data_IF_433899864318
#
_entry.id   IF_433899864318
#
_cell.length_a   1.000
_cell.length_b   1.000
_cell.length_c   1.000
_cell.angle_alpha   90.00
_cell.angle_beta   90.00
_cell.angle_gamma   90.00
#
_symmetry.space_group_name_H-M   'P 1'
#
loop_
_entity.id
_entity.type
_entity.pdbx_description
1 polymer ?
#
# COMPACT_ATOMS: atom_id res chain seq x y z
N UNK A 1 29.27 8.33 -113.76
CA UNK A 1 28.51 8.34 -114.09
C UNK A 1 28.08 7.67 -112.30
N UNK A 2 26.85 9.17 -111.71
CA UNK A 2 27.43 10.27 -110.46
C UNK A 2 25.99 9.10 -109.79
N UNK A 3 26.35 9.47 -108.17
CA UNK A 3 25.54 8.72 -107.01
C UNK A 3 25.56 10.19 -106.97
N UNK A 4 23.40 10.17 -106.80
CA UNK A 4 22.99 11.61 -106.65
C UNK A 4 22.77 11.08 -104.61
N UNK A 5 23.22 11.40 -103.93
CA UNK A 5 23.13 11.69 -102.46
C UNK A 5 21.55 12.99 -102.40
N UNK A 6 20.62 11.66 -101.75
CA UNK A 6 19.31 12.36 -101.60
C UNK A 6 19.28 13.11 -100.23
N UNK A 7 19.64 13.95 -99.88
CA UNK A 7 19.75 14.83 -98.16
C UNK A 7 18.12 15.01 -97.61
N UNK A 8 17.67 14.63 -97.07
CA UNK A 8 16.44 13.92 -96.39
C UNK A 8 16.16 15.57 -95.61
N UNK A 9 15.73 16.72 -95.82
CA UNK A 9 15.34 17.91 -95.18
C UNK A 9 14.23 17.59 -94.40
N UNK A 10 14.66 17.17 -92.72
CA UNK A 10 13.32 16.80 -91.94
C UNK A 10 12.94 18.53 -91.69
N UNK A 11 11.98 19.11 -92.41
CA UNK A 11 11.62 20.49 -92.65
C UNK A 11 10.71 20.24 -90.87
N UNK A 12 11.48 20.92 -89.75
CA UNK A 12 10.62 21.20 -88.30
C UNK A 12 9.75 22.24 -88.63
N UNK A 13 8.94 21.96 -88.88
CA UNK A 13 7.44 23.04 -88.90
C UNK A 13 6.83 22.94 -87.49
N UNK A 14 7.65 24.03 -86.64
CA UNK A 14 7.51 24.42 -85.60
C UNK A 14 6.14 25.42 -85.60
N UNK A 15 4.89 24.86 -85.16
CA UNK A 15 3.62 25.10 -85.49
C UNK A 15 3.58 25.80 -84.05
N UNK A 16 3.50 27.30 -83.91
CA UNK A 16 3.40 28.07 -82.77
C UNK A 16 1.56 27.25 -82.05
N UNK A 17 1.63 25.99 -81.78
CA UNK A 17 0.68 26.06 -80.82
C UNK A 17 0.32 27.44 -79.73
N UNK A 18 -0.65 27.90 -80.20
CA UNK A 18 -1.05 28.75 -79.41
C UNK A 18 -1.91 28.36 -78.02
N UNK A 19 -1.14 28.50 -76.97
CA UNK A 19 -1.92 27.85 -75.70
C UNK A 19 -3.15 28.88 -75.57
N UNK A 20 -4.20 28.24 -75.94
CA UNK A 20 -5.48 28.19 -75.67
C UNK A 20 -5.70 28.02 -74.28
N UNK A 21 -6.96 28.71 -73.43
CA UNK A 21 -6.89 28.22 -71.60
C UNK A 21 -7.51 27.12 -71.81
N UNK A 22 -8.15 27.29 -72.75
CA UNK A 22 -8.65 25.21 -72.98
C UNK A 22 -7.47 24.26 -72.46
N UNK A 23 -6.52 24.30 -73.24
CA UNK A 23 -5.45 23.09 -72.80
C UNK A 23 -4.49 23.39 -71.73
N UNK A 24 -4.31 24.88 -71.46
CA UNK A 24 -4.30 24.92 -70.07
C UNK A 24 -5.16 24.49 -68.73
N UNK A 25 -6.63 24.50 -68.81
CA UNK A 25 -7.61 23.97 -67.94
C UNK A 25 -7.63 22.98 -68.07
N UNK A 26 -7.27 21.92 -69.35
CA UNK A 26 -7.31 20.48 -69.64
C UNK A 26 -5.90 19.93 -69.14
N UNK A 27 -5.09 20.72 -68.44
CA UNK A 27 -3.49 19.86 -68.02
C UNK A 27 -4.04 20.40 -66.37
N UNK A 28 -4.13 21.23 -66.63
CA UNK A 28 -4.83 21.71 -65.02
C UNK A 28 -5.98 20.26 -64.40
N UNK A 29 -6.27 20.05 -65.26
CA UNK A 29 -7.68 19.23 -64.65
C UNK A 29 -7.01 17.71 -64.40
N UNK A 30 -6.03 17.44 -65.31
CA UNK A 30 -5.30 16.45 -65.66
C UNK A 30 -4.30 16.08 -64.37
N UNK A 31 -4.40 17.44 -63.71
CA UNK A 31 -3.05 17.22 -62.97
C UNK A 31 -3.30 17.19 -61.33
N UNK A 32 -4.71 17.25 -60.91
CA UNK A 32 -5.61 18.03 -59.89
C UNK A 32 -6.13 15.78 -59.30
N UNK A 33 -6.17 15.30 -60.33
CA UNK A 33 -6.70 13.89 -60.20
C UNK A 33 -5.63 12.95 -58.95
N UNK A 34 -4.51 12.67 -60.36
CA UNK A 34 -3.24 12.26 -59.60
C UNK A 34 -3.13 13.35 -57.92
N UNK A 35 -2.85 14.37 -57.80
CA UNK A 35 -2.76 15.10 -56.59
C UNK A 35 -3.41 15.02 -55.47
N UNK A 36 -4.92 14.92 -56.04
CA UNK A 36 -6.27 14.61 -54.45
C UNK A 36 -5.64 12.61 -54.20
N UNK A 37 -5.33 12.33 -55.63
CA UNK A 37 -4.84 10.09 -54.98
C UNK A 37 -3.34 10.51 -54.10
N UNK A 38 -2.65 11.13 -53.98
CA UNK A 38 -1.49 11.19 -53.72
C UNK A 38 -1.38 11.86 -52.13
N UNK A 39 -2.44 13.11 -51.97
CA UNK A 39 -2.88 13.80 -50.78
C UNK A 39 -3.56 12.33 -49.86
N UNK A 40 -4.69 12.09 -50.29
CA UNK A 40 -5.27 10.64 -50.01
C UNK A 40 -4.78 9.85 -49.26
N UNK A 41 -3.60 9.14 -50.72
CA UNK A 41 -2.85 7.88 -50.00
C UNK A 41 -1.91 8.65 -48.79
N UNK A 42 -1.34 9.15 -48.78
CA UNK A 42 -0.54 10.15 -47.52
C UNK A 42 -1.19 10.17 -46.45
N UNK A 43 -2.43 10.53 -46.53
CA UNK A 43 -3.92 10.84 -44.92
C UNK A 43 -4.08 9.19 -44.69
N UNK A 44 -4.23 8.27 -45.52
CA UNK A 44 -4.69 7.00 -45.24
C UNK A 44 -3.18 6.37 -44.57
N UNK A 45 -2.36 6.63 -44.59
CA UNK A 45 -0.93 5.70 -44.37
C UNK A 45 -0.99 6.46 -43.07
N UNK A 46 -0.92 7.70 -42.95
CA UNK A 46 -0.77 7.95 -41.06
C UNK A 46 -1.83 7.98 -40.71
N UNK A 47 -3.11 7.57 -41.08
CA UNK A 47 -4.09 7.09 -40.30
C UNK A 47 -3.90 5.74 -39.42
N UNK A 48 -3.63 4.68 -40.93
CA UNK A 48 -3.42 3.20 -40.42
C UNK A 48 -1.78 3.50 -39.51
N UNK A 49 -1.24 3.68 -39.94
CA UNK A 49 0.19 3.79 -39.13
C UNK A 49 -0.35 3.97 -37.51
N UNK A 50 -0.83 5.35 -37.20
CA UNK A 50 -1.65 5.46 -35.75
C UNK A 50 -2.23 4.52 -35.40
N UNK A 51 -3.61 4.00 -36.13
CA UNK A 51 -4.48 2.85 -35.49
C UNK A 51 -3.23 1.84 -35.47
N UNK A 52 -2.44 1.26 -36.00
CA UNK A 52 -1.91 0.12 -35.36
C UNK A 52 -0.66 0.52 -34.59
N UNK A 53 -0.22 1.41 -34.10
CA UNK A 53 0.46 1.74 -33.17
C UNK A 53 -0.10 1.84 -31.82
N UNK A 54 -1.73 2.38 -31.86
CA UNK A 54 -2.59 1.97 -30.70
C UNK A 54 -2.89 0.49 -30.44
N UNK A 55 -2.77 0.30 -30.99
CA UNK A 55 -3.17 -1.70 -30.96
C UNK A 55 -2.15 -2.08 -30.56
N UNK A 56 -0.86 -1.88 -30.90
CA UNK A 56 -0.03 -2.55 -30.23
C UNK A 56 0.39 -1.92 -28.69
N UNK A 57 0.30 -0.70 -28.36
CA UNK A 57 0.02 0.23 -27.18
C UNK A 57 -1.05 -0.81 -26.35
N UNK A 58 -2.38 -1.39 -26.69
CA UNK A 58 -3.35 -1.39 -26.19
C UNK A 58 -2.93 -3.29 -25.49
N UNK A 59 -2.14 -3.70 -26.77
CA UNK A 59 -1.99 -5.73 -26.64
C UNK A 59 -0.96 -5.34 -25.26
N UNK A 60 0.10 -4.55 -25.72
CA UNK A 60 1.31 -4.39 -24.65
C UNK A 60 0.93 -4.43 -23.19
N UNK A 61 0.26 -3.11 -22.90
CA UNK A 61 -0.52 -3.01 -22.09
C UNK A 61 -1.20 -4.11 -21.07
N UNK A 62 -1.95 -4.66 -22.14
CA UNK A 62 -3.41 -6.27 -21.56
C UNK A 62 -2.00 -7.11 -21.39
N UNK A 63 -0.95 -7.23 -22.07
CA UNK A 63 0.45 -8.55 -21.82
C UNK A 63 0.85 -8.32 -20.47
N UNK A 64 1.18 -6.56 -20.10
CA UNK A 64 1.67 -6.02 -19.01
C UNK A 64 0.13 -7.00 -17.29
N UNK A 65 -0.64 -6.31 -17.95
CA UNK A 65 -1.67 -6.83 -16.79
C UNK A 65 -1.88 -7.98 -16.58
N UNK A 66 -1.56 -8.79 -17.50
CA UNK A 66 -1.79 -10.38 -17.39
C UNK A 66 -1.02 -11.23 -16.57
N UNK A 67 0.52 -10.19 -17.14
CA UNK A 67 1.91 -10.59 -16.38
C UNK A 67 1.74 -10.84 -14.52
N UNK A 68 1.13 -9.31 -14.47
CA UNK A 68 1.11 -8.86 -13.38
C UNK A 68 0.02 -9.47 -12.16
N UNK A 69 -1.07 -9.84 -13.20
CA UNK A 69 -2.35 -11.17 -12.31
C UNK A 69 -1.60 -12.75 -12.11
N UNK A 70 -1.06 -13.33 -12.79
CA UNK A 70 -0.34 -13.77 -13.19
C UNK A 70 0.81 -14.33 -11.77
N UNK A 71 1.73 -13.11 -11.56
CA UNK A 71 2.71 -13.01 -10.21
C UNK A 71 2.10 -12.55 -9.27
N UNK A 72 1.10 -12.12 -8.70
CA UNK A 72 0.22 -12.20 -7.42
C UNK A 72 -0.38 -13.50 -7.16
N UNK A 73 -0.90 -14.43 -8.37
CA UNK A 73 -1.84 -15.98 -8.14
C UNK A 73 -0.39 -16.56 -7.65
N UNK A 74 0.88 -16.37 -8.28
CA UNK A 74 1.68 -16.91 -8.46
C UNK A 74 2.41 -16.45 -6.34
N UNK A 75 2.30 -15.82 -6.43
CA UNK A 75 2.70 -15.39 -4.90
C UNK A 75 1.67 -15.51 -3.87
N UNK A 76 0.19 -15.49 -3.92
CA UNK A 76 -0.45 -16.38 -2.95
C UNK A 76 -0.33 -17.83 -3.32
N UNK A 77 -0.08 -18.25 -4.00
CA UNK A 77 0.20 -19.90 -3.81
C UNK A 77 1.03 -20.59 -3.48
N UNK A 78 2.20 -19.65 -3.42
CA UNK A 78 3.70 -19.80 -3.00
C UNK A 78 3.39 -19.75 -0.94
N UNK A 79 2.54 -18.44 -0.75
CA UNK A 79 2.18 -17.99 0.91
C UNK A 79 1.29 -19.30 1.10
N UNK A 80 0.46 -19.69 0.69
CA UNK A 80 -0.58 -20.62 0.90
C UNK A 80 0.33 -21.83 1.03
N UNK A 81 0.80 -22.37 0.21
CA UNK A 81 1.82 -23.33 0.23
C UNK A 81 2.78 -23.66 1.33
N UNK A 82 3.24 -22.39 2.16
CA UNK A 82 4.40 -22.18 3.27
C UNK A 82 3.34 -22.27 4.99
N UNK A 83 2.13 -21.38 4.59
CA UNK A 83 1.23 -21.48 5.62
C UNK A 83 1.01 -23.33 5.91
N UNK A 84 0.20 -24.46 4.69
CA UNK A 84 0.62 -25.08 4.68
C UNK A 84 1.54 -26.41 5.15
N UNK A 85 2.64 -26.22 4.72
CA UNK A 85 3.90 -26.87 5.15
C UNK A 85 4.02 -26.09 6.60
N UNK A 86 3.78 -25.53 7.51
CA UNK A 86 3.96 -25.22 9.19
C UNK A 86 2.89 -25.54 9.53
N UNK A 87 1.69 -25.72 9.37
CA UNK A 87 0.46 -26.26 10.09
C UNK A 87 0.72 -28.24 9.88
N UNK A 88 1.36 -28.78 8.62
CA UNK A 88 1.66 -30.35 8.87
C UNK A 88 3.06 -30.17 9.46
N UNK A 89 4.03 -28.87 9.72
CA UNK A 89 4.86 -29.37 10.77
C UNK A 89 4.40 -29.25 12.02
N UNK A 90 3.13 -28.44 12.21
CA UNK A 90 2.81 -28.73 13.48
C UNK A 90 2.07 -29.77 14.00
N UNK A 91 1.76 -30.49 13.45
CA UNK A 91 -0.02 -31.17 13.53
C UNK A 91 1.63 -32.40 13.65
N UNK A 92 2.28 -32.44 12.53
CA UNK A 92 3.73 -33.83 13.11
C UNK A 92 3.79 -33.65 14.45
N UNK A 93 4.60 -32.32 15.10
CA UNK A 93 5.12 -32.22 16.37
C UNK A 93 3.76 -31.99 17.43
N UNK A 94 2.90 -31.91 17.10
CA UNK A 94 1.76 -32.61 18.58
C UNK A 94 1.65 -34.22 17.92
N UNK A 95 1.58 -34.36 17.28
CA UNK A 95 1.21 -36.00 16.72
C UNK A 95 2.32 -36.85 17.88
N UNK A 96 3.43 -36.51 17.30
CA UNK A 96 4.56 -36.69 18.03
C UNK A 96 4.66 -36.85 19.89
N UNK A 97 4.44 -35.09 20.34
CA UNK A 97 4.00 -35.24 21.40
C UNK A 97 2.78 -36.01 22.02
N UNK A 98 1.78 -35.92 21.46
CA UNK A 98 0.51 -37.10 22.20
C UNK A 98 1.58 -38.33 22.48
N UNK A 99 2.27 -38.76 21.21
CA UNK A 99 2.35 -40.59 20.97
C UNK A 99 3.76 -40.52 22.19
N UNK A 100 4.28 -39.71 22.28
CA UNK A 100 5.46 -39.61 23.40
C UNK A 100 5.03 -39.81 24.58
N UNK A 101 3.62 -38.56 25.06
CA UNK A 101 3.12 -38.40 26.49
C UNK A 101 2.21 -39.92 26.24
N UNK A 102 1.53 -40.53 25.79
CA UNK A 102 0.88 -41.45 26.07
C UNK A 102 2.12 -42.73 26.87
N UNK A 103 3.22 -43.38 25.98
CA UNK A 103 4.18 -43.56 26.09
C UNK A 103 4.77 -43.33 27.70
N UNK A 104 5.06 -42.30 28.31
CA UNK A 104 5.01 -42.27 29.65
C UNK A 104 3.90 -42.22 30.50
N UNK A 105 2.74 -41.80 29.75
CA UNK A 105 1.55 -42.23 30.98
C UNK A 105 1.16 -43.74 31.19
N UNK A 106 1.63 -44.48 29.99
CA UNK A 106 1.80 -46.20 30.36
C UNK A 106 2.86 -46.78 31.40
N UNK A 107 4.13 -45.92 31.41
CA UNK A 107 4.99 -46.32 31.88
C UNK A 107 4.63 -46.17 33.08
N UNK A 108 4.24 -45.28 33.60
CA UNK A 108 3.72 -44.83 34.83
C UNK A 108 2.38 -45.16 35.91
N UNK A 109 1.49 -46.20 34.93
CA UNK A 109 0.18 -46.61 35.87
C UNK A 109 -0.34 -45.74 35.53
N UNK A 110 -0.71 -44.97 34.52
CA UNK A 110 -1.25 -43.88 33.95
C UNK A 110 -1.15 -42.37 35.07
N UNK A 111 -0.04 -42.72 36.01
CA UNK A 111 0.25 -41.39 36.38
C UNK A 111 1.11 -40.28 36.30
N UNK A 112 1.28 -38.83 35.67
CA UNK A 112 1.93 -38.15 35.19
C UNK A 112 2.96 -37.45 36.21
N UNK A 113 2.10 -37.71 37.56
CA UNK A 113 2.89 -36.74 38.75
C UNK A 113 2.86 -37.83 40.15
N UNK A 114 3.15 -38.91 39.76
CA UNK A 114 3.41 -40.26 41.21
C UNK A 114 5.19 -40.13 40.96
N UNK A 115 5.73 -40.13 40.14
CA UNK A 115 7.44 -39.84 39.83
C UNK A 115 7.68 -38.12 39.90
N UNK A 116 8.63 -37.59 40.52
CA UNK A 116 8.80 -36.58 40.68
C UNK A 116 9.50 -35.67 39.55
N UNK A 117 10.12 -36.74 39.29
CA UNK A 117 12.00 -36.99 38.07
C UNK A 117 11.10 -36.76 37.10
N UNK A 118 9.95 -37.59 36.67
CA UNK A 118 9.13 -37.55 35.32
C UNK A 118 8.33 -36.04 35.05
N UNK A 119 7.61 -36.23 36.43
CA UNK A 119 6.57 -34.71 36.24
C UNK A 119 7.70 -33.56 35.17
N UNK A 120 9.06 -33.68 36.34
CA UNK A 120 9.94 -32.40 35.32
C UNK A 120 10.17 -32.90 34.72
N UNK A 121 10.34 -33.96 33.60
CA UNK A 121 10.72 -34.07 32.35
C UNK A 121 9.69 -34.02 31.50
N UNK A 122 8.43 -34.20 32.00
CA UNK A 122 7.05 -34.51 31.13
C UNK A 122 7.14 -32.08 31.15
N UNK A 123 6.64 -31.98 32.33
CA UNK A 123 6.64 -30.57 32.24
C UNK A 123 7.45 -29.61 31.08
N UNK A 124 9.05 -30.12 31.40
CA UNK A 124 10.38 -29.25 30.66
C UNK A 124 9.73 -29.70 29.15
N UNK A 125 9.35 -31.06 28.71
CA UNK A 125 8.84 -31.55 27.12
C UNK A 125 7.61 -30.60 26.41
N UNK A 126 6.76 -30.85 27.58
CA UNK A 126 5.11 -29.49 27.05
C UNK A 126 5.70 -28.40 27.24
N UNK A 127 6.29 -27.72 27.52
CA UNK A 127 6.86 -26.45 27.61
C UNK A 127 7.58 -26.20 26.66
N UNK A 128 8.69 -26.91 25.86
CA UNK A 128 9.14 -27.21 24.73
C UNK A 128 8.58 -27.21 23.45
N UNK A 129 7.33 -27.88 23.28
CA UNK A 129 6.73 -28.18 22.32
C UNK A 129 5.58 -27.13 22.56
N UNK A 130 5.11 -26.49 23.08
CA UNK A 130 4.32 -25.14 23.36
C UNK A 130 5.26 -24.20 22.33
N UNK A 131 6.11 -24.02 22.86
CA UNK A 131 7.31 -22.97 22.37
C UNK A 131 7.69 -23.41 21.02
N UNK A 132 7.71 -24.33 20.61
CA UNK A 132 7.62 -24.57 18.85
C UNK A 132 6.37 -24.83 18.35
N UNK A 133 4.72 -25.07 18.46
CA UNK A 133 3.81 -24.64 18.35
C UNK A 133 3.17 -23.16 17.91
N UNK A 134 3.84 -22.50 19.14
CA UNK A 134 3.67 -21.23 19.44
C UNK A 134 4.16 -20.15 19.00
N UNK A 135 5.41 -20.30 17.83
CA UNK A 135 6.43 -19.69 17.29
C UNK A 135 6.14 -18.16 17.11
N UNK A 136 4.25 -17.84 16.91
CA UNK A 136 4.28 -16.39 16.44
C UNK A 136 3.40 -15.68 17.83
N UNK A 137 3.41 -16.59 18.68
CA UNK A 137 2.99 -15.99 19.97
C UNK A 137 3.96 -15.85 21.08
N UNK A 138 5.23 -15.20 20.83
CA UNK A 138 5.98 -14.67 21.73
C UNK A 138 5.73 -13.40 22.38
N UNK A 139 4.66 -13.48 23.26
CA UNK A 139 4.24 -12.20 23.90
C UNK A 139 2.78 -12.21 23.32
N UNK A 140 1.52 -13.33 23.13
CA UNK A 140 0.32 -12.90 23.53
C UNK A 140 -0.36 -13.66 25.13
N UNK A 141 0.52 -13.16 26.38
CA UNK A 141 -0.21 -13.27 27.45
C UNK A 141 -1.30 -13.27 27.27
N UNK A 142 -2.23 -14.67 27.89
CA UNK A 142 -4.22 -14.78 27.44
C UNK A 142 -3.61 -14.25 29.22
N UNK A 143 -3.90 -12.36 29.58
CA UNK A 143 -4.08 -12.05 30.94
C UNK A 143 -5.36 -12.67 31.40
N UNK A 144 -6.23 -12.98 31.05
CA UNK A 144 -7.78 -13.62 32.01
C UNK A 144 -7.37 -14.27 32.67
N UNK A 145 -6.16 -15.05 32.74
CA UNK A 145 -5.67 -15.96 34.23
C UNK A 145 -4.40 -15.53 34.90
N UNK A 146 -3.81 -14.62 34.55
CA UNK A 146 -2.54 -14.55 35.48
C UNK A 146 -2.57 -13.10 36.40
N UNK A 147 -2.22 -13.50 37.17
CA UNK A 147 -2.37 -12.30 38.18
C UNK A 147 -1.47 -11.18 38.08
N UNK A 148 -0.71 -11.52 36.97
CA UNK A 148 0.42 -10.37 37.06
C UNK A 148 -0.12 -9.45 36.62
N UNK A 149 -0.13 -8.09 37.10
CA UNK A 149 -0.76 -6.89 36.90
C UNK A 149 0.22 -6.61 35.78
N UNK A 150 0.02 -5.77 34.48
CA UNK A 150 0.48 -4.90 33.49
C UNK A 150 1.66 -4.15 34.01
N UNK A 151 1.35 -3.86 35.32
CA UNK A 151 2.58 -3.10 35.79
C UNK A 151 4.03 -3.45 36.93
N UNK A 152 3.68 -4.77 36.91
CA UNK A 152 4.45 -6.04 37.68
C UNK A 152 5.23 -6.51 36.44
N UNK A 153 5.06 -5.99 34.95
CA UNK A 153 6.24 -6.16 33.96
C UNK A 153 7.80 -5.86 34.06
N UNK A 154 8.53 -6.30 33.44
CA UNK A 154 9.81 -5.20 33.42
C UNK A 154 9.73 -4.46 32.12
N UNK A 155 10.57 -3.39 31.80
CA UNK A 155 10.45 -2.19 31.05
C UNK A 155 9.83 -2.90 29.88
N UNK A 156 10.89 -3.49 29.28
CA UNK A 156 11.55 -4.16 27.81
C UNK A 156 9.87 -4.93 27.27
N UNK A 157 9.41 -5.51 28.49
CA UNK A 157 8.57 -6.31 28.25
C UNK A 157 7.65 -5.50 28.01
N UNK A 158 7.11 -4.39 28.52
CA UNK A 158 6.20 -3.53 28.63
C UNK A 158 6.12 -3.05 27.18
N UNK A 159 7.30 -2.20 26.75
CA UNK A 159 7.44 -1.53 25.77
C UNK A 159 7.10 -2.47 24.29
N UNK A 160 7.61 -4.00 24.59
CA UNK A 160 7.22 -4.96 23.92
C UNK A 160 5.63 -4.61 23.42
N UNK A 161 4.79 -4.75 24.35
CA UNK A 161 3.80 -4.64 24.59
C UNK A 161 2.72 -3.47 24.08
N UNK A 162 3.40 -2.23 24.59
CA UNK A 162 2.67 -0.86 23.77
C UNK A 162 3.29 -0.95 22.39
N UNK A 163 4.06 -1.10 21.87
CA UNK A 163 5.03 -1.04 20.72
C UNK A 163 3.41 -1.62 19.54
N UNK A 164 3.12 -2.78 20.39
CA UNK A 164 2.02 -3.45 19.43
C UNK A 164 0.39 -2.55 18.95
N UNK A 165 0.49 -1.88 19.91
CA UNK A 165 -0.98 -0.94 20.17
C UNK A 165 -0.51 0.52 19.49
N UNK A 166 -1.68 0.61 18.78
CA UNK A 166 -1.71 2.63 17.93
C UNK A 166 -1.10 3.28 19.18
N UNK A 167 -0.18 4.40 18.57
CA UNK A 167 0.37 5.14 19.55
C UNK A 167 -0.92 6.28 20.39
N UNK A 168 -1.91 6.36 19.92
CA UNK A 168 -3.11 7.20 20.40
C UNK A 168 -3.92 6.28 21.00
N UNK A 169 -3.74 5.27 20.84
CA UNK A 169 -4.42 4.30 22.01
C UNK A 169 -3.83 4.07 23.50
N UNK A 170 -2.48 3.99 23.04
CA UNK A 170 -1.65 3.73 24.61
C UNK A 170 -1.27 4.62 25.63
N UNK A 171 -1.78 6.46 24.67
CA UNK A 171 -1.44 7.52 25.49
C UNK A 171 -3.25 7.79 25.78
N UNK A 172 -3.93 7.50 25.04
CA UNK A 172 -5.24 7.71 25.88
C UNK A 172 -5.82 6.67 26.91
N UNK A 173 -5.47 5.43 26.81
CA UNK A 173 -5.37 4.75 27.73
C UNK A 173 -4.48 4.56 29.10
N UNK A 174 -3.22 5.06 28.64
CA UNK A 174 -2.36 5.14 29.97
C UNK A 174 -1.90 6.26 30.66
N UNK A 175 -2.32 7.27 29.80
CA UNK A 175 -1.53 8.17 30.34
C UNK A 175 -2.91 8.86 31.70
N UNK A 176 -2.13 9.33 32.68
CA UNK A 176 -3.37 9.41 33.51
C UNK A 176 -3.57 7.97 34.39
N UNK A 177 -3.18 7.31 34.51
CA UNK A 177 -3.12 6.03 35.19
C UNK A 177 -2.14 6.76 36.92
N UNK A 178 -2.40 6.41 37.53
CA UNK A 178 -1.23 7.12 38.76
C UNK A 178 -0.28 6.15 38.62
N UNK A 179 1.05 6.01 37.65
CA UNK A 179 1.77 5.59 37.68
C UNK A 179 3.14 6.25 37.24
N UNK A 180 3.77 7.02 37.77
CA UNK A 180 5.04 7.41 37.05
C UNK A 180 5.55 6.66 36.42
N UNK A 181 6.12 5.38 36.52
CA UNK A 181 6.42 4.36 35.87
C UNK A 181 6.10 4.52 34.26
N UNK A 182 4.94 4.15 34.15
CA UNK A 182 4.13 4.31 33.08
C UNK A 182 4.21 5.69 32.02
N UNK A 183 3.78 6.90 33.11
CA UNK A 183 3.57 7.88 32.19
C UNK A 183 5.26 8.33 31.71
N UNK A 184 6.78 8.00 32.14
CA UNK A 184 7.68 8.47 31.65
C UNK A 184 8.13 7.72 30.45
N UNK A 185 7.29 6.16 30.20
CA UNK A 185 7.69 5.32 29.12
C UNK A 185 6.50 5.80 28.20
N UNK A 186 5.51 6.41 28.19
CA UNK A 186 4.31 6.11 27.78
C UNK A 186 4.51 8.16 27.25
N UNK A 187 5.63 9.15 27.73
CA UNK A 187 5.83 10.55 27.26
C UNK A 187 7.36 10.45 26.58
N UNK A 188 7.99 9.23 26.67
CA UNK A 188 9.25 8.85 25.95
C UNK A 188 8.73 9.34 24.21
N UNK A 189 9.88 9.32 23.90
CA UNK A 189 10.39 9.68 22.21
C UNK A 189 9.34 8.65 21.57
N UNK A 190 9.88 7.27 22.00
CA UNK A 190 9.21 6.50 21.45
C UNK A 190 8.04 5.92 20.68
N UNK A 191 6.98 6.85 21.91
CA UNK A 191 5.75 7.01 21.63
C UNK A 191 4.83 8.07 21.24
N UNK A 192 6.02 8.75 21.45
CA UNK A 192 5.58 10.55 21.55
C UNK A 192 5.97 11.26 19.92
N UNK A 193 7.38 10.53 18.81
CA UNK A 193 7.97 10.97 17.99
C UNK A 193 6.97 11.04 16.91
N UNK A 194 6.17 9.89 17.30
CA UNK A 194 5.14 10.25 15.64
C UNK A 194 3.42 9.73 16.25
N UNK A 195 2.95 11.18 16.04
CA UNK A 195 1.36 10.79 16.55
C UNK A 195 0.74 10.63 15.11
N UNK A 196 -0.28 9.38 14.83
CA UNK A 196 -0.97 8.85 14.10
C UNK A 196 -2.56 9.23 14.11
N UNK A 197 -3.08 9.67 14.07
CA UNK A 197 -4.64 9.78 14.34
C UNK A 197 -5.75 10.06 12.93
N UNK A 198 -4.62 9.13 11.74
CA UNK A 198 -5.64 8.20 10.62
C UNK A 198 -6.28 7.60 11.28
N UNK A 199 -7.80 6.92 11.18
CA UNK A 199 -8.88 6.21 11.15
C UNK A 199 -8.68 5.44 10.12
N UNK A 200 -7.96 4.26 11.05
CA UNK A 200 -7.25 3.01 10.67
C UNK A 200 -8.61 2.15 9.94
N UNK A 201 -9.50 2.00 9.11
CA UNK A 201 -10.79 1.90 8.97
C UNK A 201 -10.39 0.33 8.58
N UNK A 202 -10.29 -0.43 9.72
CA UNK A 202 -10.41 -2.21 9.92
C UNK A 202 -11.67 -2.81 9.24
N UNK A 203 -12.19 -2.86 8.01
CA UNK A 203 -12.99 -3.88 7.51
C UNK A 203 -14.40 -3.16 7.53
N UNK A 204 -15.01 -3.37 6.12
CA UNK A 204 -15.88 -2.71 4.81
C UNK A 204 -16.94 -1.82 6.08
N UNK A 205 -17.15 -2.42 6.70
CA UNK A 205 -18.60 -1.72 6.73
C UNK A 205 -18.55 -1.00 8.79
N UNK A 206 -17.60 -0.84 9.30
CA UNK A 206 -17.60 -0.07 10.61
C UNK A 206 -16.19 0.80 10.58
N UNK A 207 -16.84 1.86 9.76
CA UNK A 207 -15.75 3.64 10.05
C UNK A 207 -15.81 3.54 11.99
N UNK A 208 -15.21 3.17 12.16
CA UNK A 208 -14.58 3.28 13.55
C UNK A 208 -14.35 4.82 13.98
N UNK A 209 -14.87 6.04 13.59
CA UNK A 209 -14.86 7.13 14.08
C UNK A 209 -14.57 7.45 15.41
N UNK A 210 -12.89 8.25 15.49
CA UNK A 210 -13.03 8.54 16.84
C UNK A 210 -14.20 9.19 17.74
N UNK A 211 -14.26 8.96 18.61
CA UNK A 211 -15.77 9.45 19.38
C UNK A 211 -15.00 11.16 19.61
N UNK A 212 -15.76 12.38 18.96
CA UNK A 212 -15.26 13.81 19.40
C UNK A 212 -14.70 13.91 21.07
N UNK A 213 -15.14 13.28 22.07
CA UNK A 213 -15.17 13.45 23.17
C UNK A 213 -13.32 12.90 23.04
N UNK A 214 -12.84 11.79 22.69
CA UNK A 214 -11.55 11.13 23.06
C UNK A 214 -10.57 12.45 22.39
N UNK A 215 -10.96 12.63 21.04
CA UNK A 215 -9.89 13.84 20.55
C UNK A 215 -9.86 14.95 21.21
N UNK A 216 -11.01 15.69 21.71
CA UNK A 216 -10.90 16.80 22.58
C UNK A 216 -10.44 16.54 23.78
N UNK A 217 -10.37 15.23 24.98
CA UNK A 217 -9.82 14.92 26.28
C UNK A 217 -8.15 14.94 25.85
N UNK A 218 -7.87 14.12 24.48
CA UNK A 218 -6.55 14.26 24.17
C UNK A 218 -6.15 15.50 23.93
N UNK A 219 -6.76 16.23 23.28
CA UNK A 219 -6.37 17.74 22.89
C UNK A 219 -6.11 18.85 23.85
N UNK A 220 -6.61 18.56 25.12
CA UNK A 220 -6.82 19.35 26.40
C UNK A 220 -5.55 18.23 27.53
N UNK A 221 -5.81 17.20 27.74
CA UNK A 221 -4.45 16.62 28.55
C UNK A 221 -3.48 16.08 28.05
N UNK A 222 -3.59 15.58 27.14
CA UNK A 222 -2.58 14.74 26.74
C UNK A 222 -1.28 15.68 25.48
N UNK A 223 -1.90 16.26 24.71
CA UNK A 223 -1.27 17.06 23.79
C UNK A 223 -0.33 18.00 24.44
N UNK A 224 -0.85 18.55 25.33
CA UNK A 224 -0.21 19.84 25.77
C UNK A 224 0.90 19.57 26.99
N UNK A 225 1.13 17.75 27.29
CA UNK A 225 2.52 17.27 27.57
C UNK A 225 3.22 16.91 26.77
N UNK A 226 3.15 16.38 25.80
CA UNK A 226 3.73 15.47 24.59
C UNK A 226 3.96 16.48 23.46
N UNK A 227 3.85 17.81 22.90
CA UNK A 227 3.84 18.39 21.89
C UNK A 227 5.26 18.91 21.55
N UNK A 228 6.33 19.12 22.72
CA UNK A 228 7.46 19.34 22.00
C UNK A 228 8.56 18.05 21.96
N UNK A 229 7.70 16.54 22.00
CA UNK A 229 8.47 15.56 21.11
C UNK A 229 7.94 15.16 19.90
N UNK A 230 7.28 15.90 19.45
CA UNK A 230 6.27 15.44 18.55
C UNK A 230 6.91 15.85 17.10
N UNK A 231 7.72 14.89 16.10
CA UNK A 231 8.06 14.92 14.88
C UNK A 231 7.33 14.62 14.08
N UNK A 232 6.25 13.70 13.79
CA UNK A 232 5.51 13.62 12.80
C UNK A 232 4.51 12.97 13.20
N UNK A 233 3.47 14.28 12.45
CA UNK A 233 2.26 13.98 12.63
C UNK A 233 0.68 14.28 11.65
N UNK A 234 0.07 12.92 11.29
CA UNK A 234 -0.26 12.50 10.59
C UNK A 234 -1.61 12.37 11.28
N UNK A 235 -2.42 12.96 10.44
CA UNK A 235 -3.92 13.74 10.84
C UNK A 235 -5.02 13.24 9.60
N UNK A 236 -6.60 12.90 10.16
CA UNK A 236 -7.27 13.05 9.30
C UNK A 236 -7.92 14.35 8.90
N UNK A 237 -8.35 14.95 8.17
CA UNK A 237 -9.28 16.00 7.83
C UNK A 237 -10.26 16.64 8.92
N UNK A 238 -10.47 15.82 9.65
CA UNK A 238 -11.56 16.05 10.54
C UNK A 238 -11.38 16.33 12.03
N UNK A 239 -10.05 15.90 12.42
CA UNK A 239 -9.55 15.76 13.31
C UNK A 239 -8.45 17.51 13.36
N UNK A 240 -7.59 17.99 12.34
CA UNK A 240 -6.92 18.65 12.30
C UNK A 240 -7.36 19.87 12.78
N UNK A 241 -8.16 20.80 12.81
CA UNK A 241 -8.17 21.80 13.17
C UNK A 241 -7.92 21.71 14.62
N UNK A 242 -8.54 20.81 15.34
CA UNK A 242 -8.45 20.42 17.09
C UNK A 242 -7.35 20.21 17.75
N UNK A 243 -6.62 19.20 17.18
CA UNK A 243 -5.25 19.17 16.70
C UNK A 243 -4.26 19.98 16.91
N UNK A 244 -4.12 21.03 15.72
CA UNK A 244 -3.02 21.76 15.50
C UNK A 244 -3.74 23.06 15.94
N UNK A 245 -4.82 23.46 16.34
CA UNK A 245 -5.04 24.37 17.69
C UNK A 245 -4.63 24.39 18.92
N UNK A 246 -4.87 22.78 19.64
CA UNK A 246 -4.36 22.73 21.10
C UNK A 246 -2.75 22.79 21.19
N UNK A 247 -1.68 22.88 20.54
CA UNK A 247 -0.44 22.95 21.28
C UNK A 247 0.45 23.46 19.86
N UNK A 248 1.35 24.10 20.31
CA UNK A 248 2.19 24.48 19.30
C UNK A 248 3.89 23.14 19.32
N UNK A 249 3.95 23.32 18.58
CA UNK A 249 4.44 21.92 17.73
C UNK A 249 6.04 22.23 17.13
N UNK A 250 7.30 22.72 18.29
CA UNK A 250 8.54 23.32 17.63
C UNK A 250 8.87 22.44 16.94
N UNK A 251 9.06 21.01 17.62
CA UNK A 251 10.05 20.44 16.93
C UNK A 251 9.29 18.82 15.68
N UNK A 252 8.11 19.62 15.07
CA UNK A 252 7.35 19.20 14.28
C UNK A 252 8.32 19.56 12.20
N UNK A 253 8.64 17.91 12.35
CA UNK A 253 9.26 17.89 10.80
C UNK A 253 8.50 17.20 9.61
N UNK A 254 7.36 16.74 10.28
CA UNK A 254 6.64 16.46 8.86
C UNK A 254 5.19 16.55 9.25
N UNK A 255 4.12 16.48 8.24
CA UNK A 255 3.07 16.89 8.48
C UNK A 255 2.27 16.39 7.49
N UNK A 256 1.45 15.06 7.53
CA UNK A 256 0.68 14.46 7.15
C UNK A 256 -0.74 14.54 6.81
N UNK A 257 -1.57 15.01 6.04
CA UNK A 257 -3.18 15.00 6.12
C UNK A 257 -3.77 14.00 5.11
N UNK A 258 -4.81 13.29 5.93
CA UNK A 258 -5.20 12.63 5.03
C UNK A 258 -7.02 12.44 4.72
N UNK A 259 -7.56 11.88 3.80
CA UNK A 259 -8.96 12.32 3.42
C UNK A 259 -9.68 13.83 3.23
N UNK A 260 -8.53 14.00 3.02
CA UNK A 260 -8.82 16.13 2.63
C UNK A 260 -9.51 15.89 1.30
N UNK A 261 -10.80 16.85 1.22
CA UNK A 261 -11.73 16.94 0.49
C UNK A 261 -11.96 17.73 -0.23
N UNK A 262 -12.19 18.70 -1.23
CA UNK A 262 -11.90 19.86 -1.97
C UNK A 262 -12.80 20.63 -1.38
N UNK A 263 -14.06 20.28 -0.65
CA UNK A 263 -14.68 21.40 0.13
C UNK A 263 -14.56 21.46 1.09
N UNK A 264 -13.32 20.69 2.13
CA UNK A 264 -12.81 21.02 3.39
C UNK A 264 -11.72 22.10 2.77
N UNK A 265 -11.04 21.96 1.66
CA UNK A 265 -10.04 22.29 1.20
C UNK A 265 -10.15 24.06 0.93
N UNK A 266 -11.79 24.05 0.09
CA UNK A 266 -12.22 25.59 0.14
C UNK A 266 -13.11 26.19 1.65
N UNK A 267 -13.46 25.77 2.08
CA UNK A 267 -13.77 26.21 3.29
C UNK A 267 -12.50 26.63 4.43
N UNK A 268 -11.54 26.08 4.25
CA UNK A 268 -9.77 26.68 4.99
C UNK A 268 -9.38 27.80 4.35
N UNK A 269 -9.26 27.66 3.30
CA UNK A 269 -8.90 28.58 2.50
C UNK A 269 -10.02 29.88 2.47
N UNK A 270 -11.49 29.34 2.54
CA UNK A 270 -12.20 31.02 2.40
C UNK A 270 -12.16 31.47 3.75
N UNK A 271 -11.29 31.24 5.07
CA UNK A 271 -11.10 31.50 6.63
C UNK A 271 -12.44 31.17 7.18
N UNK A 272 -13.63 30.35 6.69
CA UNK A 272 -14.52 30.33 7.08
C UNK A 272 -15.30 29.57 7.84
N UNK A 273 -14.00 28.64 8.59
CA UNK A 273 -13.79 28.43 9.37
C UNK A 273 -13.33 28.52 10.84
N UNK A 274 -12.84 29.58 10.91
CA UNK A 274 -11.90 30.35 11.95
C UNK A 274 -12.74 31.01 12.65
N UNK A 275 -14.44 31.16 12.53
CA UNK A 275 -15.53 31.70 13.30
C UNK A 275 -16.81 31.06 13.93
N UNK A 276 -16.05 29.89 14.82
CA UNK A 276 -16.72 29.23 15.86
C UNK A 276 -16.00 29.94 17.63
#
# INVERSE_FOLDING_TARGET
MPIQHRATQTSYYRKNQSLTAKNVLQFISSLIIPLVFGIFTIVITFHQQKTAREQRLEDLNELREDRREEAIRANNANEFQRQLATDRYRDQLLASYIQDMAAVVDKNNGSLTSNQAMSTVTRAKTLAVIRQLDTQRTIKLNMNQSNVGLLDLPTEILLVILKNLTNVDILYSLLNVDNQRLDIIVQGNIFTNTLDFVLKTLTDDNIFLFNDSIIDRFCTNILPRIHQNIKYLILDSLSMERILLAADYPNLTRFKLFNFNNKILSDYFTGKLLTY
#
